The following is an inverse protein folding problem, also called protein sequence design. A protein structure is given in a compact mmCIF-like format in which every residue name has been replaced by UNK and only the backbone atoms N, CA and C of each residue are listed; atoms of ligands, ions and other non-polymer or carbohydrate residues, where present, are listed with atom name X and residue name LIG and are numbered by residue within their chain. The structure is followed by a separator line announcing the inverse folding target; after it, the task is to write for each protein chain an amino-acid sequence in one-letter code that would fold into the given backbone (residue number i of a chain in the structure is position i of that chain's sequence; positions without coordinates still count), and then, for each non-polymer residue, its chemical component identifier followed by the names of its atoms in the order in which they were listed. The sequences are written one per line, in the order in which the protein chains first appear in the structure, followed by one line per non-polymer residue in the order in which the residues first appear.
data_IF_193555508996
#
_entry.id   IF_193555508996
#
_cell.length_a   1.000
_cell.length_b   1.000
_cell.length_c   1.000
_cell.angle_alpha   90.00
_cell.angle_beta   90.00
_cell.angle_gamma   90.00
#
_symmetry.space_group_name_H-M   'P 1'
#
loop_
_entity.id
_entity.type
_entity.pdbx_description
1 polymer ?
#
# COMPACT_ATOMS: atom_id res chain seq x y z
N UNK A 1 -8.09 20.88 47.45
CA UNK A 1 -8.87 20.05 45.97
C UNK A 1 -7.92 20.65 44.70
N UNK A 2 -7.64 19.69 43.79
CA UNK A 2 -6.95 19.86 42.79
C UNK A 2 -8.14 20.05 41.25
N UNK A 3 -7.89 20.65 40.81
CA UNK A 3 -8.80 20.30 39.08
C UNK A 3 -8.71 19.06 38.79
N UNK A 4 -9.33 19.11 38.16
CA UNK A 4 -9.75 17.62 37.29
C UNK A 4 -9.13 16.98 35.89
N UNK A 5 -8.59 15.83 36.13
CA UNK A 5 -7.89 15.38 34.99
C UNK A 5 -8.05 16.08 33.13
N UNK A 6 -6.70 17.00 32.71
CA UNK A 6 -6.32 16.85 31.49
C UNK A 6 -6.35 15.17 30.61
N UNK A 7 -7.31 14.78 30.21
CA UNK A 7 -7.09 13.90 29.33
C UNK A 7 -5.61 13.68 28.77
N UNK A 8 -5.10 13.50 28.72
CA UNK A 8 -3.53 13.37 28.00
C UNK A 8 -4.50 11.83 27.01
N UNK A 9 -4.67 12.59 25.35
CA UNK A 9 -5.07 12.72 24.37
C UNK A 9 -3.19 11.20 24.16
N UNK A 10 -3.70 9.90 24.48
CA UNK A 10 -2.39 9.33 24.16
C UNK A 10 -1.87 9.21 22.84
N UNK A 11 -1.15 10.11 22.00
CA UNK A 11 -0.46 9.79 20.96
C UNK A 11 -0.05 8.55 20.59
N UNK A 12 -1.21 7.57 19.87
CA UNK A 12 -1.13 6.69 19.69
C UNK A 12 0.52 6.39 18.58
N UNK A 13 1.79 6.00 19.26
CA UNK A 13 3.06 5.90 18.80
C UNK A 13 2.39 4.34 17.58
N UNK A 14 2.31 4.84 16.92
CA UNK A 14 2.21 3.44 15.70
C UNK A 14 3.61 3.36 15.17
N UNK A 15 4.19 2.12 15.76
CA UNK A 15 5.34 1.52 15.42
C UNK A 15 5.18 0.61 14.06
N UNK A 16 5.94 1.19 13.35
CA UNK A 16 5.58 1.25 12.03
C UNK A 16 7.22 0.46 11.66
N UNK A 17 7.29 -0.60 11.82
CA UNK A 17 8.35 -1.99 11.59
C UNK A 17 7.89 -2.24 9.69
N UNK A 18 8.74 -1.60 8.80
CA UNK A 18 8.77 -1.15 7.27
C UNK A 18 9.94 -2.53 6.99
N UNK A 19 9.40 -3.42 6.30
CA UNK A 19 10.59 -4.75 5.55
C UNK A 19 10.31 -3.89 3.85
N UNK A 20 11.25 -3.62 3.38
CA UNK A 20 11.02 -3.53 1.92
C UNK A 20 11.70 -4.89 0.91
N UNK A 21 11.11 -4.85 -0.15
CA UNK A 21 11.08 -5.50 -1.11
C UNK A 21 10.79 -4.71 -2.43
N UNK A 22 11.93 -4.95 -3.11
CA UNK A 22 11.74 -4.24 -4.34
C UNK A 22 12.08 -5.12 -5.65
N UNK A 23 11.05 -4.75 -6.55
CA UNK A 23 10.67 -5.23 -7.50
C UNK A 23 10.67 -4.46 -8.34
N UNK A 24 10.79 -4.71 -10.11
CA UNK A 24 11.34 -3.49 -10.85
C UNK A 24 10.28 -2.79 -11.05
N UNK A 25 9.04 -3.07 -10.54
CA UNK A 25 8.00 -2.07 -10.81
C UNK A 25 7.04 -1.18 -9.62
N UNK A 26 7.08 -2.14 -8.68
CA UNK A 26 6.52 -2.00 -7.13
C UNK A 26 7.59 -1.84 -6.34
N UNK A 27 7.68 -0.92 -5.56
CA UNK A 27 7.95 -1.02 -4.14
C UNK A 27 7.24 -1.32 -3.30
N UNK A 28 7.15 -2.81 -2.22
CA UNK A 28 6.59 -3.60 -1.45
C UNK A 28 6.74 -3.19 -0.09
N UNK A 29 6.06 -2.88 0.76
CA UNK A 29 6.10 -2.87 2.51
C UNK A 29 5.39 -3.49 3.47
N UNK A 30 6.03 -4.01 4.23
CA UNK A 30 4.92 -5.05 5.15
C UNK A 30 5.31 -3.83 6.31
N UNK A 31 3.81 -3.17 6.56
CA UNK A 31 3.37 -2.39 7.68
C UNK A 31 2.71 -3.04 8.76
N UNK A 32 3.32 -3.33 9.87
CA UNK A 32 3.13 -3.31 11.13
C UNK A 32 2.45 -2.68 11.80
N UNK A 33 0.57 -2.70 12.12
CA UNK A 33 -0.13 -1.56 12.26
C UNK A 33 -0.32 -2.25 14.15
N UNK A 34 -0.42 -1.48 14.88
CA UNK A 34 -0.75 -1.64 16.27
C UNK A 34 -2.08 -2.16 16.58
N UNK A 35 -3.23 -2.03 16.33
CA UNK A 35 -4.29 -2.26 16.21
C UNK A 35 -4.91 -3.61 15.08
N UNK A 36 -4.23 -3.49 13.87
CA UNK A 36 -4.80 -4.26 12.70
C UNK A 36 -3.97 -5.46 12.43
N UNK A 37 -2.95 -5.77 13.16
CA UNK A 37 -1.77 -6.69 12.22
C UNK A 37 -0.86 -6.33 11.32
N UNK A 38 -0.16 -7.22 10.78
CA UNK A 38 0.28 -6.71 9.10
C UNK A 38 -0.26 -6.78 7.78
N UNK A 39 -0.16 -5.71 7.44
CA UNK A 39 -0.40 -5.46 6.38
C UNK A 39 0.91 -5.05 4.81
N UNK A 40 0.12 -5.34 4.05
CA UNK A 40 1.00 -5.07 3.02
C UNK A 40 0.59 -3.74 2.20
N UNK A 41 1.78 -3.21 1.65
CA UNK A 41 1.31 -1.73 1.27
C UNK A 41 2.41 -1.96 -0.02
N UNK A 42 1.61 -1.44 -1.66
CA UNK A 42 2.73 -1.52 -2.57
C UNK A 42 2.35 -0.07 -3.42
N UNK A 43 3.30 0.42 -3.65
CA UNK A 43 3.49 1.40 -3.86
C UNK A 43 4.18 1.65 -5.87
N UNK A 44 3.45 2.42 -6.67
CA UNK A 44 3.96 1.42 -7.98
C UNK A 44 5.49 2.80 -8.05
N UNK A 45 6.31 2.32 -8.71
CA UNK A 45 7.79 2.36 -8.46
C UNK A 45 7.83 3.81 -9.14
N UNK A 46 7.93 4.96 -9.19
CA UNK A 46 8.48 6.55 -9.79
C UNK A 46 9.72 6.27 -10.43
N UNK A 47 10.87 5.44 -10.44
CA UNK A 47 11.98 5.41 -10.99
C UNK A 47 11.67 6.88 -12.20
N UNK A 48 12.40 7.43 -11.99
CA UNK A 48 12.56 8.38 -13.18
C UNK A 48 13.19 7.63 -14.65
N UNK A 49 12.52 7.74 -15.55
CA UNK A 49 12.65 7.22 -16.86
C UNK A 49 14.28 7.99 -16.98
N UNK A 50 15.30 7.39 -17.31
CA UNK A 50 16.18 8.05 -18.16
C UNK A 50 16.01 7.36 -19.85
N UNK A 51 15.30 8.37 -20.19
CA UNK A 51 15.20 8.50 -21.47
C UNK A 51 15.36 7.74 -22.66
N UNK A 52 16.56 6.63 -22.60
CA UNK A 52 17.50 6.34 -23.15
C UNK A 52 17.54 4.75 -23.20
N UNK A 53 17.11 4.17 -22.33
CA UNK A 53 16.84 2.71 -22.10
C UNK A 53 15.32 1.94 -22.23
N UNK A 54 15.37 1.14 -23.48
CA UNK A 54 14.28 0.63 -24.40
C UNK A 54 13.48 -0.69 -22.93
N UNK A 55 13.68 -0.43 -21.83
CA UNK A 55 13.26 -1.40 -21.03
C UNK A 55 12.93 -1.03 -19.59
N UNK A 56 11.22 -0.69 -19.50
CA UNK A 56 10.77 0.11 -18.57
C UNK A 56 9.20 0.86 -18.47
N UNK A 57 8.76 0.43 -19.43
CA UNK A 57 7.04 1.17 -19.38
C UNK A 57 6.70 0.30 -18.77
N UNK A 58 6.54 0.47 -17.25
CA UNK A 58 5.01 0.43 -16.24
C UNK A 58 3.89 0.83 -17.00
N UNK A 59 3.12 0.56 -17.95
CA UNK A 59 1.65 1.20 -18.09
C UNK A 59 0.96 1.30 -16.94
N UNK A 60 0.50 3.04 -17.13
CA UNK A 60 -0.18 3.42 -15.96
C UNK A 60 -1.79 2.86 -15.71
N UNK A 61 -2.05 1.67 -16.57
CA UNK A 61 -2.95 0.61 -15.89
C UNK A 61 -2.62 -0.62 -15.54
N UNK A 62 -0.92 -1.09 -14.47
CA UNK A 62 -0.96 -2.07 -14.84
C UNK A 62 -0.97 -2.18 -13.06
N UNK A 63 -1.14 -1.07 -12.09
CA UNK A 63 -2.08 -1.30 -10.81
C UNK A 63 -3.18 -1.71 -10.91
N UNK A 64 -4.17 -0.68 -11.96
CA UNK A 64 -5.59 -0.57 -11.96
C UNK A 64 -5.90 -2.09 -12.69
N UNK A 65 -5.44 -2.56 -13.33
CA UNK A 65 -5.62 -3.72 -13.86
C UNK A 65 -5.47 -4.98 -13.02
N UNK A 66 -4.39 -5.26 -11.98
CA UNK A 66 -4.32 -6.21 -10.99
C UNK A 66 -5.10 -6.19 -10.01
N UNK A 67 -5.85 -4.77 -9.87
CA UNK A 67 -6.51 -4.89 -8.64
C UNK A 67 -8.27 -5.40 -9.28
N UNK A 68 -8.36 -4.88 -10.39
CA UNK A 68 -9.85 -5.51 -11.24
C UNK A 68 -9.75 -6.77 -11.51
N UNK A 69 -8.72 -7.81 -11.52
CA UNK A 69 -8.52 -8.93 -11.52
C UNK A 69 -8.65 -9.63 -10.15
N UNK A 70 -7.83 -8.69 -9.45
CA UNK A 70 -8.00 -9.77 -7.88
C UNK A 70 -9.28 -9.07 -7.73
N UNK A 71 -9.95 -7.85 -7.87
CA UNK A 71 -11.76 -8.23 -7.66
C UNK A 71 -12.49 -9.25 -8.50
N UNK A 72 -12.20 -9.38 -9.65
CA UNK A 72 -12.72 -10.10 -10.61
C UNK A 72 -12.46 -11.57 -10.24
N UNK A 73 -11.47 -12.47 -9.39
CA UNK A 73 -11.26 -13.71 -8.69
C UNK A 73 -11.79 -13.78 -7.47
N UNK A 74 -12.16 -13.02 -7.22
CA UNK A 74 -12.67 -12.73 -5.36
C UNK A 74 -13.99 -13.21 -5.69
N UNK A 75 -14.41 -12.05 -7.12
CA UNK A 75 -16.58 -12.61 -7.41
C UNK A 75 -16.66 -13.82 -8.22
N UNK A 76 -15.65 -14.67 -8.47
CA UNK A 76 -15.94 -15.29 -9.40
C UNK A 76 -15.11 -16.72 -9.57
N UNK A 77 -14.00 -16.97 -8.13
CA UNK A 77 -13.38 -18.31 -8.13
C UNK A 77 -13.49 -18.82 -6.33
N UNK A 78 -13.13 -19.37 -5.88
CA UNK A 78 -12.71 -20.12 -4.80
C UNK A 78 -11.42 -19.82 -4.36
N UNK A 79 -10.19 -19.81 -5.15
CA UNK A 79 -9.04 -19.27 -4.97
C UNK A 79 -9.25 -18.18 -3.97
N UNK A 80 -8.56 -18.05 -3.04
CA UNK A 80 -7.73 -17.52 -1.64
C UNK A 80 -7.02 -16.38 -2.00
N UNK A 81 -7.47 -15.28 -2.28
CA UNK A 81 -7.08 -13.92 -2.74
C UNK A 81 -7.10 -13.05 -1.48
N UNK A 82 -6.12 -11.96 -0.97
CA UNK A 82 -5.79 -11.32 0.07
C UNK A 82 -6.98 -10.17 -0.08
N UNK A 83 -7.33 -9.88 1.50
CA UNK A 83 -8.20 -8.47 1.17
C UNK A 83 -7.82 -7.12 0.62
N UNK A 84 -8.17 -6.47 -0.44
CA UNK A 84 -7.81 -5.20 -0.55
C UNK A 84 -8.39 -4.50 0.30
N UNK A 85 -7.97 -3.34 1.42
CA UNK A 85 -8.32 -2.28 2.08
C UNK A 85 -8.22 -1.21 1.40
N UNK A 86 -7.29 -0.45 0.64
CA UNK A 86 -7.71 0.51 0.22
C UNK A 86 -6.53 0.85 -1.02
N UNK A 87 -6.80 1.59 -1.76
CA UNK A 87 -6.51 1.88 -3.37
C UNK A 87 -6.78 3.22 -3.38
N UNK A 88 -5.56 3.52 -4.63
CA UNK A 88 -5.47 5.74 -4.53
C UNK A 88 -4.73 5.90 -5.30
N UNK A 89 -5.15 6.12 -6.52
CA UNK A 89 -3.96 6.43 -7.93
C UNK A 89 -3.26 7.79 -7.63
N UNK A 90 -3.11 8.47 -6.01
CA UNK A 90 -2.31 9.44 -5.69
C UNK A 90 -2.59 10.36 -6.51
N UNK A 91 -3.61 11.00 -6.86
CA UNK A 91 -4.29 12.10 -7.67
C UNK A 91 -3.88 13.30 -7.11
N UNK A 92 -3.32 13.29 -5.87
CA UNK A 92 -2.67 14.45 -4.90
C UNK A 92 -1.36 14.66 -4.61
N UNK A 93 -0.81 13.40 -5.09
CA UNK A 93 0.70 13.24 -5.24
C UNK A 93 1.32 13.52 -4.18
N UNK A 94 0.82 12.77 -2.80
CA UNK A 94 0.83 12.67 -1.83
C UNK A 94 2.55 11.15 -1.45
N UNK A 95 2.04 10.63 -1.76
CA UNK A 95 2.94 9.35 -1.82
C UNK A 95 3.81 9.42 -3.23
N UNK A 96 3.47 10.02 -3.80
CA UNK A 96 4.44 9.45 -5.15
C UNK A 96 4.28 8.38 -6.29
N UNK A 97 3.04 7.78 -6.05
CA UNK A 97 2.38 7.51 -7.23
C UNK A 97 1.51 6.26 -6.33
N UNK A 98 0.74 6.26 -7.81
CA UNK A 98 -0.22 4.48 -7.72
C UNK A 98 0.21 3.66 -5.97
N UNK A 99 -0.85 3.33 -5.06
CA UNK A 99 -0.75 3.06 -3.93
C UNK A 99 -1.88 1.83 -3.70
N UNK A 100 -1.53 0.54 -3.21
CA UNK A 100 -2.86 -0.44 -2.94
C UNK A 100 -2.15 -0.73 -1.46
N UNK A 101 -3.22 -0.66 -0.60
CA UNK A 101 -3.37 -1.83 1.02
C UNK A 101 -4.19 -2.62 0.97
N UNK A 102 -3.21 -4.08 1.46
CA UNK A 102 -3.46 -4.99 1.35
C UNK A 102 -3.57 -6.15 2.17
N UNK A 103 -4.37 -7.52 2.53
CA UNK A 103 -3.85 -8.24 3.77
C UNK A 103 -2.39 -8.60 3.16
N UNK A 104 -1.76 -8.87 4.70
CA UNK A 104 -0.55 -9.99 4.41
C UNK A 104 -1.03 -11.05 5.15
N UNK A 105 -0.33 -12.18 3.62
CA UNK A 105 -0.81 -13.43 3.97
C UNK A 105 0.25 -14.25 4.70
#
# INVERSE_FOLDING_TARGET
MPPPGKNKAGRLKTHFHVQVCTGSHHLTFIAQMSRSGKKLVRVESIYSRRRDSGSGLSSPSKMPSEIATMRYLKDHSTIPIPRIHGYDADADRHVGGTWLVMEYV
#
